data_IF_226496538066
#
_entry.id   IF_226496538066
#
_cell.length_a   1.000
_cell.length_b   1.000
_cell.length_c   1.000
_cell.angle_alpha   90.00
_cell.angle_beta   90.00
_cell.angle_gamma   90.00
#
_symmetry.space_group_name_H-M   'P 1'
#
loop_
_entity.id
_entity.type
_entity.pdbx_description
1 polymer ?
#
# COMPACT_ATOMS: atom_id res chain seq x y z
N UNK A 1 -19.05 -6.95 12.68
CA UNK A 1 -18.42 -6.44 11.91
C UNK A 1 -17.41 -5.46 12.77
N UNK A 2 -16.32 -5.36 12.76
CA UNK A 2 -15.68 -4.32 13.13
C UNK A 2 -15.51 -3.49 11.66
N UNK A 3 -15.31 -2.22 11.95
CA UNK A 3 -15.42 -1.33 10.88
C UNK A 3 -13.72 -0.76 10.12
N UNK A 4 -13.85 -0.76 8.83
CA UNK A 4 -12.49 -1.15 8.57
C UNK A 4 -12.20 0.69 8.17
N UNK A 5 -10.60 1.35 8.43
CA UNK A 5 -10.15 2.01 8.50
C UNK A 5 -9.26 2.57 7.70
N UNK A 6 -9.29 3.51 6.34
CA UNK A 6 -8.33 4.01 5.82
C UNK A 6 -7.57 4.80 5.92
N UNK A 7 -6.09 4.61 6.20
CA UNK A 7 -5.13 5.59 6.80
C UNK A 7 -4.15 5.78 5.68
N UNK A 8 -3.01 6.03 6.08
CA UNK A 8 -1.97 6.55 6.05
C UNK A 8 -1.21 5.32 6.49
N UNK A 9 -0.31 4.65 5.88
CA UNK A 9 0.76 3.60 6.25
C UNK A 9 1.58 4.37 7.32
N UNK A 10 2.08 3.80 8.46
CA UNK A 10 3.36 4.19 9.27
C UNK A 10 4.17 3.26 9.45
N UNK A 11 5.48 3.62 10.11
CA UNK A 11 6.70 2.64 10.32
C UNK A 11 6.31 1.07 10.96
N UNK A 12 4.96 1.39 11.71
CA UNK A 12 4.88 0.08 12.50
C UNK A 12 3.91 -1.22 11.72
N UNK A 13 3.78 -0.31 10.68
CA UNK A 13 2.94 -1.68 9.59
C UNK A 13 3.55 -1.53 8.71
N UNK A 14 4.74 -1.82 8.64
CA UNK A 14 5.86 -2.15 7.09
C UNK A 14 5.84 -4.11 6.92
N UNK A 15 5.90 -4.15 8.15
CA UNK A 15 6.12 -5.54 8.22
C UNK A 15 4.74 -6.44 7.59
N UNK A 16 3.87 -5.70 8.03
CA UNK A 16 2.52 -6.51 7.30
C UNK A 16 2.24 -5.93 6.13
N UNK A 17 2.62 -4.59 5.80
CA UNK A 17 2.30 -4.97 4.34
C UNK A 17 3.30 -5.96 3.18
N UNK A 18 4.58 -5.90 3.72
CA UNK A 18 5.35 -6.70 3.26
C UNK A 18 4.97 -8.31 3.22
N UNK A 19 3.88 -8.56 3.81
CA UNK A 19 3.36 -10.06 4.01
C UNK A 19 2.41 -9.76 3.14
N UNK A 20 1.73 -8.68 2.83
CA UNK A 20 0.59 -8.62 1.71
C UNK A 20 1.08 -8.93 0.54
N UNK A 21 2.33 -8.09 0.09
CA UNK A 21 2.73 -7.53 -1.18
C UNK A 21 3.63 -9.23 -1.35
N UNK A 22 3.52 -10.18 -0.63
CA UNK A 22 4.51 -11.53 -0.70
C UNK A 22 3.35 -12.67 -0.81
N UNK A 23 1.86 -12.81 -0.01
CA UNK A 23 0.96 -13.16 -0.39
C UNK A 23 0.16 -13.53 -1.57
N UNK A 24 0.62 -13.35 -2.90
CA UNK A 24 0.39 -13.86 -3.58
C UNK A 24 1.32 -14.97 -4.66
N UNK A 25 1.08 -14.98 -5.84
CA UNK A 25 1.80 -16.06 -6.36
C UNK A 25 3.02 -15.61 -7.17
N UNK A 26 2.98 -14.46 -7.36
CA UNK A 26 3.99 -13.44 -8.20
C UNK A 26 4.44 -13.00 -6.72
N UNK A 27 4.04 -12.03 -5.70
CA UNK A 27 4.47 -11.52 -4.71
C UNK A 27 5.38 -12.59 -4.29
N UNK A 28 5.11 -13.41 -4.28
CA UNK A 28 6.52 -14.87 -3.20
C UNK A 28 7.43 -14.80 -3.93
N UNK A 29 7.28 -15.07 -5.17
CA UNK A 29 8.44 -14.88 -5.90
C UNK A 29 9.74 -13.77 -6.11
N UNK A 30 8.72 -12.44 -5.81
CA UNK A 30 9.62 -11.26 -5.83
C UNK A 30 9.40 -10.51 -5.26
N UNK A 31 9.58 -10.95 -3.73
CA UNK A 31 9.24 -10.14 -2.39
C UNK A 31 10.31 -11.23 -1.45
N UNK A 32 11.17 -9.93 -0.77
CA UNK A 32 12.07 -11.07 0.03
C UNK A 32 11.34 -10.60 1.69
N UNK A 33 10.89 -11.51 2.39
CA UNK A 33 10.85 -11.35 3.77
C UNK A 33 11.23 -12.03 4.94
N UNK A 34 12.52 -11.86 4.85
CA UNK A 34 13.32 -12.70 5.57
C UNK A 34 14.27 -11.29 6.19
N UNK A 35 14.27 -11.26 7.49
CA UNK A 35 15.03 -10.14 8.11
C UNK A 35 15.93 -9.29 7.80
N UNK A 36 16.99 -9.64 6.81
CA UNK A 36 18.01 -9.64 6.32
C UNK A 36 17.39 -8.59 5.49
N UNK A 37 15.39 -8.63 5.01
CA UNK A 37 15.67 -7.49 3.69
C UNK A 37 14.76 -6.05 4.23
N UNK A 38 14.33 -6.35 5.67
CA UNK A 38 13.55 -5.72 6.12
C UNK A 38 14.14 -3.74 6.20
N UNK A 39 15.69 -3.94 6.19
CA UNK A 39 15.91 -2.97 6.53
C UNK A 39 15.75 -1.75 4.76
N UNK A 40 15.78 -2.32 3.93
CA UNK A 40 15.29 -1.93 2.60
C UNK A 40 13.64 -1.62 2.23
N UNK A 41 13.03 -2.82 2.34
CA UNK A 41 12.08 -1.98 3.29
C UNK A 41 11.66 -0.95 3.85
N UNK A 42 12.07 -1.03 4.69
CA UNK A 42 11.90 0.65 5.95
C UNK A 42 12.75 1.62 5.13
N UNK A 43 13.60 1.57 4.83
CA UNK A 43 14.36 2.70 3.27
C UNK A 43 13.41 3.12 2.67
N UNK A 44 12.93 2.30 2.04
CA UNK A 44 11.80 2.61 1.07
C UNK A 44 10.45 3.14 1.58
N UNK A 45 9.94 2.84 1.96
CA UNK A 45 8.88 3.20 3.13
C UNK A 45 8.99 5.04 3.47
N UNK A 46 10.55 5.07 3.89
CA UNK A 46 10.57 6.49 4.67
C UNK A 46 11.03 7.48 3.52
N UNK A 47 10.79 6.40 2.30
CA UNK A 47 11.46 7.48 1.22
C UNK A 47 9.76 8.16 0.56
N UNK A 48 9.01 7.23 0.36
CA UNK A 48 7.67 7.31 0.26
C UNK A 48 6.98 8.03 1.21
N UNK A 49 7.40 8.26 2.84
CA UNK A 49 6.44 9.26 3.47
C UNK A 49 7.01 10.35 4.00
N UNK A 50 8.30 10.52 2.99
CA UNK A 50 8.80 11.86 2.56
C UNK A 50 8.40 12.38 1.86
N UNK A 51 8.01 11.84 0.78
CA UNK A 51 7.47 12.35 -0.89
C UNK A 51 5.96 13.04 -0.24
N UNK A 52 6.17 14.27 -0.98
CA UNK A 52 4.56 14.79 -0.84
C UNK A 52 3.60 14.59 -2.45
N UNK A 53 4.59 13.74 -3.29
CA UNK A 53 3.48 13.27 -4.55
C UNK A 53 3.55 11.56 -4.07
N UNK A 54 3.89 10.91 -3.26
CA UNK A 54 3.72 9.58 -2.81
C UNK A 54 2.38 9.73 -1.69
N UNK A 55 1.79 8.49 -1.48
CA UNK A 55 0.67 8.23 -0.56
C UNK A 55 0.38 6.73 -0.64
N UNK A 56 1.15 5.86 0.58
CA UNK A 56 0.94 4.40 1.44
C UNK A 56 0.08 4.69 2.01
N UNK A 57 -1.46 3.64 1.64
CA UNK A 57 -2.62 3.27 1.98
C UNK A 57 -2.65 2.12 2.72
N UNK A 58 -3.13 2.50 3.92
CA UNK A 58 -3.49 0.77 4.37
C UNK A 58 -4.73 0.88 4.68
N UNK A 59 -5.44 -0.30 4.82
CA UNK A 59 -6.84 -0.61 5.41
C UNK A 59 -6.47 -1.53 6.83
N UNK A 60 -6.70 -0.83 7.67
CA UNK A 60 -6.59 -1.24 9.36
C UNK A 60 -8.34 -1.79 9.61
N UNK A 61 -8.55 -3.41 10.14
CA UNK A 61 -9.90 -4.17 10.91
C UNK A 61 -9.81 -3.69 12.39
N UNK A 62 -8.60 -2.86 12.82
CA UNK A 62 -9.09 -1.90 14.13
C UNK A 62 -7.95 -3.47 14.98
N UNK A 63 -7.42 -4.75 14.36
CA UNK A 63 -6.66 -5.79 14.95
C UNK A 63 -5.22 -5.83 13.68
N UNK A 64 -5.26 -6.03 12.54
CA UNK A 64 -4.35 -5.92 11.74
C UNK A 64 -5.02 -5.46 10.24
N UNK A 65 -3.77 -5.27 9.14
CA UNK A 65 -3.92 -4.82 8.32
C UNK A 65 -4.12 -5.41 7.25
N UNK A 66 -5.35 -5.65 6.58
CA UNK A 66 -6.01 -6.61 5.77
C UNK A 66 -5.84 -5.89 3.93
N UNK A 67 -5.80 -4.49 3.64
CA UNK A 67 -5.15 -4.08 2.64
C UNK A 67 -4.41 -3.08 2.45
N UNK A 68 -3.27 -3.08 1.18
CA UNK A 68 -2.52 -1.99 1.26
C UNK A 68 -2.64 -1.28 -0.19
N UNK A 69 -2.48 -0.10 -0.54
CA UNK A 69 -2.25 0.19 -2.10
C UNK A 69 -1.49 1.70 -1.98
N UNK A 70 -0.26 1.55 -2.81
CA UNK A 70 0.44 2.99 -3.03
C UNK A 70 0.16 3.59 -4.53
N UNK A 71 -0.13 5.23 -3.94
CA UNK A 71 -0.52 6.03 -5.02
C UNK A 71 0.52 6.97 -5.10
N UNK A 72 0.76 7.23 -6.62
CA UNK A 72 2.09 8.53 -7.04
C UNK A 72 1.45 9.17 -7.75
N UNK A 73 1.55 10.33 -7.63
CA UNK A 73 1.14 11.77 -8.13
C UNK A 73 2.42 12.57 -9.26
N UNK A 74 1.48 12.34 -10.82
CA UNK A 74 2.74 12.68 -11.22
C UNK A 74 2.58 13.81 -11.92
N UNK A 75 3.31 14.82 -11.96
CA UNK A 75 2.74 16.29 -12.41
C UNK A 75 3.39 15.89 -13.71
N UNK A 76 2.40 16.69 -14.63
CA UNK A 76 2.48 17.35 -16.07
C UNK A 76 2.47 18.22 -16.62
N UNK A 77 3.02 18.91 -17.38
CA UNK A 77 3.65 20.11 -17.85
C UNK A 77 2.21 20.79 -19.01
N UNK A 78 2.51 19.31 -19.93
CA UNK A 78 0.96 19.64 -20.32
C UNK A 78 -0.40 19.26 -20.28
N UNK A 79 -1.34 19.94 -21.30
CA UNK A 79 -2.76 20.20 -20.04
C UNK A 79 -2.83 20.83 -19.32
N UNK A 80 -2.16 22.06 -19.05
CA UNK A 80 -2.54 23.28 -18.11
C UNK A 80 -1.95 22.80 -16.95
N UNK A 81 -1.12 21.51 -17.18
CA UNK A 81 0.16 21.43 -15.87
C UNK A 81 -0.67 20.14 -15.31
N UNK A 82 -1.52 19.32 -15.84
CA UNK A 82 -2.46 18.14 -14.91
C UNK A 82 -1.55 17.41 -14.11
N UNK A 83 -2.12 16.84 -12.87
CA UNK A 83 -1.48 16.07 -12.37
C UNK A 83 -2.53 14.45 -12.15
N UNK A 84 -1.80 13.36 -12.57
CA UNK A 84 -2.20 12.37 -12.71
C UNK A 84 -1.76 11.52 -11.23
N UNK A 85 -3.11 10.53 -10.94
CA UNK A 85 -2.03 9.20 -9.75
C UNK A 85 -2.39 7.96 -10.45
N UNK A 86 -1.14 7.24 -10.01
CA UNK A 86 -0.71 6.26 -10.78
C UNK A 86 -1.15 4.91 -9.17
N UNK A 87 -2.06 4.25 -9.76
CA UNK A 87 -2.48 3.35 -8.65
C UNK A 87 -1.58 1.97 -8.53
N UNK A 88 -0.66 1.46 -7.69
CA UNK A 88 0.23 0.45 -7.56
C UNK A 88 0.12 -0.27 -6.65
N UNK A 89 0.89 -1.41 -6.62
CA UNK A 89 0.42 -2.25 -5.52
C UNK A 89 -0.34 -2.80 -4.20
N UNK A 90 -1.33 -2.78 -5.56
CA UNK A 90 -2.92 -2.92 -4.64
C UNK A 90 -3.19 -4.11 -3.86
N UNK A 91 -2.90 -4.55 -2.94
CA UNK A 91 -3.17 -6.18 -2.29
C UNK A 91 -4.19 -6.05 -1.27
N UNK A 92 -4.92 -7.14 -1.12
CA UNK A 92 -6.07 -7.51 0.06
C UNK A 92 -5.55 -8.56 0.60
N UNK A 93 -5.86 -9.00 1.95
CA UNK A 93 -5.61 -10.45 2.50
C UNK A 93 -6.20 -11.33 1.86
N UNK A 94 -5.56 -12.55 1.52
CA UNK A 94 -6.76 -13.71 0.93
C UNK A 94 -7.78 -14.15 1.21
N UNK A 95 -7.86 -13.83 2.84
CA UNK A 95 -9.37 -14.37 3.30
C UNK A 95 -10.19 -13.08 3.46
N UNK A 96 -10.22 -12.01 3.05
CA UNK A 96 -10.82 -10.45 2.73
C UNK A 96 -11.01 -10.22 1.47
N UNK A 97 -10.89 -10.96 0.56
CA UNK A 97 -10.94 -10.21 -0.98
C UNK A 97 -12.30 -10.22 -1.60
N UNK A 98 -12.81 -11.26 -0.89
CA UNK A 98 -14.28 -11.04 -1.46
C UNK A 98 -14.99 -9.78 -0.48
N UNK A 99 -14.71 -9.43 0.13
CA UNK A 99 -14.85 -7.64 0.60
C UNK A 99 -14.84 -6.62 -0.12
N UNK A 100 -14.42 -6.57 -1.34
CA UNK A 100 -14.16 -5.26 -2.66
C UNK A 100 -13.60 -4.04 -1.61
N UNK A 101 -12.32 -4.73 -0.62
CA UNK A 101 -11.68 -3.63 -0.41
C UNK A 101 -10.26 -3.38 -1.07
N UNK A 102 -9.87 -3.50 -2.30
CA UNK A 102 -9.08 -3.20 -2.86
C UNK A 102 -10.14 -1.59 -3.98
N UNK A 103 -11.00 -1.62 -4.20
CA UNK A 103 -12.04 -1.41 -4.89
C UNK A 103 -12.32 -0.17 -3.63
N UNK A 104 -12.62 -0.25 -2.41
CA UNK A 104 -12.93 0.70 -1.53
C UNK A 104 -11.52 1.73 -1.80
N UNK A 105 -10.34 1.16 -1.55
CA UNK A 105 -9.56 2.13 -0.85
C UNK A 105 -9.02 2.59 -2.29
N UNK A 106 -8.95 2.85 -3.55
CA UNK A 106 -9.37 3.09 -4.60
C UNK A 106 -10.16 4.50 -4.28
N UNK A 107 -11.24 4.28 -4.14
CA UNK A 107 -12.21 5.15 -4.06
C UNK A 107 -11.94 6.61 -3.14
N UNK A 108 -11.30 6.21 -1.63
CA UNK A 108 -11.12 6.79 -0.70
C UNK A 108 -9.62 7.83 -1.58
N UNK A 109 -8.95 7.64 -2.38
CA UNK A 109 -7.68 8.26 -2.75
C UNK A 109 -8.24 9.25 -3.80
#
# INVERSE_FOLDING_TARGET
MPDLIFRRATEADVAMIIGLLADDVLGSSREATGAESYPHYLNAFRAIDADANQFLLVVDDGTEIVGTLQLTFIVGLARGGLKRGLVEAVRVAGDRRGEKIGERSESVV
#
